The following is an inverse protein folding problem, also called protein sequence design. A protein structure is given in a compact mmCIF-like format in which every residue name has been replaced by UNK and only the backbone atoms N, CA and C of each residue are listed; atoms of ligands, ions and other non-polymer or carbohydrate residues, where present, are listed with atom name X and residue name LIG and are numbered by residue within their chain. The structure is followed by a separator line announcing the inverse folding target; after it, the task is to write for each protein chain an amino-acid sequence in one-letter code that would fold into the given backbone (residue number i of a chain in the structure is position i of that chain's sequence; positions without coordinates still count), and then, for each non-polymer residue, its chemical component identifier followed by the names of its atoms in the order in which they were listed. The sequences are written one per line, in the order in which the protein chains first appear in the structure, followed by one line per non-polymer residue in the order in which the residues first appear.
data_IF_927185505869
#
_entry.id   IF_927185505869
#
_cell.length_a   1.000
_cell.length_b   1.000
_cell.length_c   1.000
_cell.angle_alpha   90.00
_cell.angle_beta   90.00
_cell.angle_gamma   90.00
#
_symmetry.space_group_name_H-M   'P 1'
#
loop_
_entity.id
_entity.type
_entity.pdbx_description
1 polymer ?
#
# COMPACT_ATOMS: atom_id res chain seq x y z
N UNK A 1 21.38 13.15 -11.20
CA UNK A 1 21.79 13.88 -10.19
C UNK A 1 20.17 14.92 -9.65
N UNK A 2 19.97 15.64 -10.53
CA UNK A 2 19.31 16.88 -9.17
C UNK A 2 17.66 15.87 -9.18
N UNK A 3 17.22 14.98 -9.25
CA UNK A 3 15.98 14.55 -9.03
C UNK A 3 16.22 14.08 -7.65
N UNK A 4 17.81 13.81 -6.89
CA UNK A 4 17.97 13.09 -5.84
C UNK A 4 17.56 14.37 -4.52
N UNK A 5 17.60 15.66 -5.28
CA UNK A 5 17.45 16.56 -4.02
C UNK A 5 16.12 16.77 -3.84
N UNK A 6 14.99 16.82 -4.40
CA UNK A 6 13.48 16.74 -3.83
C UNK A 6 13.41 15.46 -3.38
N UNK A 7 14.03 14.26 -3.34
CA UNK A 7 13.59 12.91 -2.87
C UNK A 7 14.38 13.08 -1.68
N UNK A 8 15.91 13.55 -1.09
CA UNK A 8 16.13 13.95 -0.12
C UNK A 8 15.74 14.51 0.95
N UNK A 9 14.72 16.03 0.67
CA UNK A 9 14.07 16.57 1.10
C UNK A 9 12.76 15.48 1.82
N UNK A 10 12.19 15.06 1.02
CA UNK A 10 11.40 14.39 1.74
C UNK A 10 11.68 13.09 3.02
N UNK A 11 13.38 12.18 2.71
CA UNK A 11 13.67 11.55 3.95
C UNK A 11 13.68 12.56 5.28
N UNK A 12 14.63 13.78 4.80
CA UNK A 12 15.00 14.41 6.09
C UNK A 12 13.50 14.84 6.64
N UNK A 13 12.52 15.37 6.04
CA UNK A 13 10.84 16.07 6.22
C UNK A 13 10.81 14.76 7.35
N UNK A 14 10.46 13.57 7.18
CA UNK A 14 10.43 12.14 7.73
C UNK A 14 10.87 11.67 8.44
N UNK A 15 12.34 12.34 8.33
CA UNK A 15 12.78 11.79 10.07
C UNK A 15 12.77 13.05 11.03
N UNK A 16 12.68 14.24 10.67
CA UNK A 16 12.65 15.25 11.35
C UNK A 16 11.11 15.57 11.87
N UNK A 17 10.22 14.86 11.44
CA UNK A 17 8.54 14.97 11.80
C UNK A 17 8.91 13.04 12.74
N UNK A 18 9.50 12.36 12.92
CA UNK A 18 9.79 11.23 14.03
C UNK A 18 10.09 12.43 15.05
N UNK A 19 11.54 13.39 14.89
CA UNK A 19 12.46 13.72 15.70
C UNK A 19 11.87 15.02 16.77
N UNK A 20 11.81 14.40 18.02
CA UNK A 20 11.11 15.00 19.14
C UNK A 20 9.77 14.52 19.36
N UNK A 21 8.73 13.97 18.31
CA UNK A 21 8.23 12.92 19.07
C UNK A 21 7.86 11.93 19.86
N UNK A 22 6.62 11.05 20.48
CA UNK A 22 6.63 10.05 21.21
C UNK A 22 6.42 8.99 19.89
N UNK A 23 6.99 8.05 19.60
CA UNK A 23 7.24 7.35 18.49
C UNK A 23 6.67 5.62 19.44
N UNK A 24 5.11 5.24 18.72
CA UNK A 24 4.93 3.88 18.89
C UNK A 24 5.13 2.97 18.01
N UNK A 25 6.01 1.77 18.57
CA UNK A 25 6.66 0.84 17.62
C UNK A 25 5.78 -0.15 17.07
N UNK A 26 4.83 0.03 16.56
CA UNK A 26 3.49 -0.62 15.75
C UNK A 26 4.14 -1.37 14.44
N UNK A 27 3.85 -2.54 13.90
CA UNK A 27 4.52 -2.94 12.86
C UNK A 27 4.18 -1.98 11.38
N UNK A 28 3.45 -1.45 11.85
CA UNK A 28 3.05 -0.42 10.29
C UNK A 28 4.05 1.10 10.61
N UNK A 29 4.65 1.22 11.85
CA UNK A 29 5.85 2.05 12.18
C UNK A 29 7.24 1.60 11.97
N UNK A 30 7.24 0.36 12.42
CA UNK A 30 8.71 -0.53 11.63
C UNK A 30 8.90 -0.37 10.33
N UNK A 31 7.34 -1.05 9.80
CA UNK A 31 7.65 -0.97 8.18
C UNK A 31 8.18 0.43 7.35
N UNK A 32 7.89 1.66 7.84
CA UNK A 32 7.50 3.04 7.60
C UNK A 32 9.08 3.38 7.55
N UNK A 33 9.87 2.80 8.93
CA UNK A 33 11.04 3.07 9.41
C UNK A 33 12.16 2.22 8.66
N UNK A 34 11.76 0.92 7.83
CA UNK A 34 12.71 0.42 7.59
C UNK A 34 12.60 0.89 5.98
N UNK A 35 11.45 1.41 5.38
CA UNK A 35 11.30 2.16 4.06
C UNK A 35 12.49 3.04 4.37
N UNK A 36 12.25 3.94 5.12
CA UNK A 36 12.76 4.97 5.26
C UNK A 36 14.42 4.46 5.24
N UNK A 37 15.32 3.84 6.12
CA UNK A 37 16.35 2.96 5.96
C UNK A 37 17.01 2.51 4.58
N UNK A 38 16.25 1.46 4.30
CA UNK A 38 16.63 0.52 2.84
C UNK A 38 16.40 1.49 1.73
N UNK A 39 15.45 2.19 1.72
CA UNK A 39 15.29 3.79 0.16
C UNK A 39 16.20 3.90 0.13
N UNK A 40 16.91 4.54 1.63
CA UNK A 40 18.33 5.16 1.60
C UNK A 40 19.37 4.57 0.98
N UNK A 41 19.87 3.55 1.15
CA UNK A 41 20.45 2.88 1.04
C UNK A 41 20.54 2.42 -0.48
N UNK A 42 19.19 2.21 -1.27
CA UNK A 42 19.30 2.02 -2.74
C UNK A 42 19.40 3.36 -2.66
N UNK A 43 18.98 4.67 -2.40
CA UNK A 43 19.32 5.76 -3.02
C UNK A 43 20.76 6.44 -3.48
N UNK A 44 21.24 5.61 -2.17
CA UNK A 44 22.94 6.50 -2.43
C UNK A 44 23.79 5.38 -3.63
N UNK A 45 22.93 3.86 -3.75
CA UNK A 45 24.03 3.09 -4.89
C UNK A 45 23.09 4.35 -6.47
N UNK A 46 22.10 4.50 -5.97
CA UNK A 46 21.35 5.24 -7.79
C UNK A 46 21.89 6.71 -7.87
N UNK A 47 22.11 7.25 -7.00
CA UNK A 47 23.31 8.41 -7.51
C UNK A 47 24.05 7.80 -8.06
N UNK A 48 25.54 7.21 -8.02
CA UNK A 48 26.15 6.69 -8.64
C UNK A 48 25.99 5.88 -10.39
N UNK A 49 25.23 5.25 -10.45
CA UNK A 49 24.34 5.51 -11.61
C UNK A 49 24.00 6.15 -12.95
N UNK A 50 23.73 7.15 -11.89
CA UNK A 50 23.56 8.82 -12.92
C UNK A 50 24.76 9.89 -12.98
N UNK A 51 26.18 8.66 -12.65
CA UNK A 51 27.52 9.29 -13.29
C UNK A 51 27.84 8.41 -14.26
N UNK A 52 27.65 8.82 -15.51
CA UNK A 52 27.82 8.53 -16.77
C UNK A 52 29.31 7.70 -16.94
N UNK A 53 30.57 7.75 -16.40
CA UNK A 53 31.66 6.88 -16.19
C UNK A 53 31.49 5.76 -15.35
N UNK A 54 30.33 5.91 -14.45
CA UNK A 54 30.73 5.32 -13.26
C UNK A 54 29.43 3.98 -14.10
N UNK A 55 28.50 4.20 -14.32
CA UNK A 55 27.32 3.67 -15.38
C UNK A 55 28.10 2.42 -16.40
N UNK A 56 28.84 3.45 -17.01
CA UNK A 56 29.36 2.38 -18.28
C UNK A 56 30.13 1.14 -17.57
N UNK A 57 30.35 0.94 -16.10
CA UNK A 57 30.99 -0.38 -15.54
C UNK A 57 29.91 -1.14 -14.68
N UNK A 58 28.61 -0.34 -14.47
CA UNK A 58 27.93 -1.17 -13.60
C UNK A 58 26.73 -1.69 -14.27
N UNK A 59 26.57 -1.46 -16.17
CA UNK A 59 25.82 -1.39 -16.78
C UNK A 59 25.25 -2.68 -16.75
N UNK A 60 23.86 -3.72 -17.01
CA UNK A 60 24.18 -4.80 -17.10
C UNK A 60 24.61 -5.67 -15.88
N UNK A 61 24.68 -5.28 -14.96
CA UNK A 61 25.29 -6.02 -13.91
C UNK A 61 24.21 -5.84 -12.63
N UNK A 62 24.58 -7.48 -11.71
CA UNK A 62 24.38 -7.29 -10.44
C UNK A 62 23.87 -6.27 -9.48
N UNK A 63 24.76 -5.10 -10.49
CA UNK A 63 24.98 -3.90 -9.51
C UNK A 63 23.57 -2.75 -9.54
N UNK A 64 23.11 -3.11 -11.02
CA UNK A 64 21.84 -2.20 -11.38
C UNK A 64 20.50 -3.07 -10.34
N UNK A 65 20.46 -4.22 -10.44
CA UNK A 65 19.93 -5.15 -10.00
C UNK A 65 19.14 -4.73 -8.31
N UNK A 66 20.53 -5.11 -7.37
CA UNK A 66 20.65 -4.44 -6.26
C UNK A 66 19.97 -3.25 -6.21
N UNK A 67 20.61 -2.05 -6.64
CA UNK A 67 19.87 -0.78 -6.99
C UNK A 67 18.35 -0.61 -6.65
N UNK A 68 18.11 -1.06 -7.84
CA UNK A 68 16.41 -0.76 -8.03
C UNK A 68 15.49 -1.65 -6.89
N UNK A 69 16.05 -3.15 -6.75
CA UNK A 69 15.22 -3.72 -5.74
C UNK A 69 15.70 -2.82 -4.03
N UNK A 70 16.25 -2.34 -3.86
CA UNK A 70 16.80 -1.30 -2.77
C UNK A 70 15.99 -0.15 -2.41
N UNK A 71 15.35 0.06 -3.87
CA UNK A 71 14.60 1.39 -4.03
C UNK A 71 13.10 1.08 -4.21
N UNK A 72 12.67 -0.04 -4.93
CA UNK A 72 11.45 -0.81 -5.32
C UNK A 72 10.82 -1.70 -4.10
N UNK A 73 12.01 -2.52 -3.80
CA UNK A 73 11.54 -3.00 -2.60
C UNK A 73 11.68 -2.40 -1.15
N UNK A 74 12.56 -2.27 -1.13
CA UNK A 74 12.53 -1.37 0.05
C UNK A 74 11.88 0.02 0.27
N UNK A 75 11.74 0.57 -1.05
CA UNK A 75 10.66 1.49 -1.10
C UNK A 75 8.97 1.23 -0.92
N UNK A 76 8.87 1.34 -2.12
CA UNK A 76 7.06 0.60 -2.46
C UNK A 76 7.00 -0.40 -1.47
N UNK A 77 7.65 -1.84 -1.70
CA UNK A 77 7.13 -2.64 -0.99
C UNK A 77 6.54 -2.53 0.90
N UNK A 78 7.71 -2.04 1.15
CA UNK A 78 7.98 -1.97 2.38
C UNK A 78 6.80 -0.88 2.89
N UNK A 79 6.79 0.25 2.08
CA UNK A 79 5.76 0.90 2.29
C UNK A 79 4.25 0.02 2.08
N UNK A 80 4.07 -0.42 0.97
CA UNK A 80 2.64 -1.24 0.51
C UNK A 80 2.05 -2.12 1.98
N UNK A 81 3.76 -3.08 2.77
CA UNK A 81 3.12 -3.74 4.11
C UNK A 81 3.21 -2.62 5.27
N UNK A 82 3.64 -1.17 4.88
CA UNK A 82 3.28 -0.47 6.21
C UNK A 82 2.11 -0.36 6.43
N UNK A 83 1.40 0.43 4.93
CA UNK A 83 -0.04 0.37 4.62
C UNK A 83 -1.49 -0.84 4.94
N UNK A 84 -0.44 -1.97 4.40
CA UNK A 84 -1.45 -3.51 4.92
C UNK A 84 -1.85 -2.78 6.82
N UNK A 85 -0.70 -2.77 6.98
CA UNK A 85 -1.14 -2.83 8.66
C UNK A 85 -1.41 -2.01 9.48
N UNK A 86 -1.96 -0.33 8.64
CA UNK A 86 -2.14 0.88 9.23
C UNK A 86 -3.42 0.82 8.98
N UNK A 87 -3.70 0.42 7.72
CA UNK A 87 -5.24 0.21 7.11
C UNK A 87 -6.36 -0.83 7.18
N UNK A 88 -5.63 -1.66 7.35
CA UNK A 88 -6.36 -3.30 7.84
C UNK A 88 -7.57 -3.11 8.61
N UNK A 89 -7.39 -2.51 9.63
CA UNK A 89 -8.68 -2.06 10.55
C UNK A 89 -9.91 -1.32 9.86
N UNK A 90 -9.63 -0.52 9.41
CA UNK A 90 -10.64 0.16 8.09
C UNK A 90 -10.96 -0.08 7.18
N UNK A 91 -10.70 -1.16 7.01
CA UNK A 91 -11.09 -2.33 5.59
C UNK A 91 -11.74 -3.24 5.65
N UNK A 92 -11.33 -3.77 6.92
CA UNK A 92 -11.36 -5.28 7.65
C UNK A 92 -12.34 -5.19 8.47
N UNK A 93 -12.29 -3.98 9.10
CA UNK A 93 -12.81 -4.18 10.61
C UNK A 93 -12.34 -4.81 11.72
N UNK A 94 -10.59 -5.18 11.28
CA UNK A 94 -10.08 -6.29 12.30
C UNK A 94 -8.52 -5.56 12.57
N UNK A 95 -7.76 -5.89 13.73
CA UNK A 95 -6.53 -5.43 13.25
C UNK A 95 -5.55 -6.86 12.93
N UNK A 96 -4.95 -6.87 12.75
CA UNK A 96 -3.31 -7.79 12.68
C UNK A 96 -2.96 -7.95 13.65
N UNK A 97 -2.57 -9.05 14.09
CA UNK A 97 -1.30 -9.29 15.43
C UNK A 97 -0.28 -8.96 14.99
N UNK A 98 -0.01 -8.04 15.75
CA UNK A 98 1.23 -7.59 16.24
C UNK A 98 2.77 -7.99 16.08
N UNK A 99 2.37 -9.20 17.13
CA UNK A 99 3.57 -10.16 16.95
C UNK A 99 3.88 -11.06 15.94
N UNK A 100 3.00 -11.52 15.23
CA UNK A 100 3.11 -11.65 13.47
C UNK A 100 3.84 -10.95 13.02
N UNK A 101 2.98 -9.43 13.13
CA UNK A 101 3.23 -8.34 12.15
C UNK A 101 4.69 -8.29 12.52
N UNK A 102 5.34 -7.67 13.55
CA UNK A 102 7.13 -7.95 13.76
C UNK A 102 8.01 -9.21 13.66
N UNK A 103 7.42 -10.38 13.59
CA UNK A 103 7.97 -11.34 12.70
C UNK A 103 8.20 -11.10 11.37
N UNK A 104 6.85 -10.70 10.29
CA UNK A 104 6.95 -10.86 9.31
C UNK A 104 8.27 -9.52 8.88
N UNK A 105 7.86 -8.36 9.56
CA UNK A 105 8.88 -7.51 9.56
C UNK A 105 10.38 -7.60 9.40
N UNK A 106 11.24 -8.04 10.86
CA UNK A 106 12.28 -8.39 10.54
C UNK A 106 13.04 -9.82 9.38
N UNK A 107 11.81 -10.85 8.96
CA UNK A 107 12.32 -11.55 8.22
C UNK A 107 12.10 -10.87 7.00
N UNK A 108 11.62 -10.00 6.64
CA UNK A 108 11.44 -8.92 5.22
C UNK A 108 12.95 -8.39 5.23
N UNK A 109 12.77 -7.43 6.41
CA UNK A 109 13.91 -6.71 6.70
C UNK A 109 15.44 -7.38 6.20
N UNK A 110 15.45 -8.60 7.00
CA UNK A 110 16.80 -9.17 7.03
C UNK A 110 16.94 -10.38 5.34
N UNK A 111 15.76 -10.89 5.30
CA UNK A 111 16.22 -11.59 3.70
C UNK A 111 16.17 -10.59 2.43
N UNK A 112 15.94 -9.38 2.69
CA UNK A 112 16.04 -8.28 1.65
C UNK A 112 17.24 -7.79 1.52
N UNK A 113 18.10 -7.73 3.04
CA UNK A 113 19.45 -7.48 2.29
C UNK A 113 20.50 -8.32 2.23
N UNK A 114 20.05 -9.78 3.28
CA UNK A 114 20.91 -10.86 2.67
C UNK A 114 20.50 -11.01 0.49
N UNK A 115 19.24 -10.98 0.41
CA UNK A 115 19.45 -11.15 -0.82
C UNK A 115 20.03 -10.67 -1.73
N UNK A 116 19.36 -8.72 -1.63
CA UNK A 116 20.31 -8.13 -2.47
C UNK A 116 21.58 -7.31 -2.23
N UNK A 117 22.05 -7.29 -0.74
CA UNK A 117 22.67 -6.47 -0.49
C UNK A 117 24.35 -6.82 -1.26
N UNK A 118 24.72 -8.48 -0.90
CA UNK A 118 25.24 -9.06 -1.69
C UNK A 118 25.64 -9.08 -3.41
N UNK A 119 24.49 -8.66 -4.12
CA UNK A 119 24.21 -8.51 -5.82
C UNK A 119 25.45 -6.95 -5.88
N UNK A 120 25.01 -5.97 -4.99
CA UNK A 120 25.73 -5.10 -4.66
C UNK A 120 27.65 -5.17 -5.18
N UNK A 121 27.83 -6.13 -4.46
CA UNK A 121 29.37 -6.62 -4.67
C UNK A 121 29.71 -7.28 -5.73
N UNK A 122 28.68 -8.34 -6.28
CA UNK A 122 28.63 -9.35 -7.35
C UNK A 122 28.55 -8.14 -8.41
N UNK A 123 27.51 -7.37 -8.42
CA UNK A 123 27.63 -6.16 -9.44
C UNK A 123 29.20 -5.41 -9.82
N UNK A 124 30.24 -5.02 -9.24
CA UNK A 124 30.71 -4.70 -8.94
C UNK A 124 32.25 -5.54 -9.43
N UNK A 125 32.09 -6.77 -9.14
CA UNK A 125 32.51 -7.88 -9.32
C UNK A 125 32.34 -8.16 -11.04
N UNK A 126 31.74 -7.61 -11.72
CA UNK A 126 31.15 -7.67 -12.77
C UNK A 126 30.33 -8.96 -13.67
N UNK A 127 29.60 -9.64 -12.26
CA UNK A 127 28.84 -10.38 -12.68
C UNK A 127 27.46 -9.98 -13.29
N UNK A 128 26.89 -10.57 -14.67
CA UNK A 128 26.40 -9.84 -15.53
C UNK A 128 24.53 -10.55 -15.30
N UNK A 129 23.54 -9.40 -15.72
CA UNK A 129 22.63 -10.27 -14.97
C UNK A 129 21.88 -10.61 -16.10
N UNK A 130 20.60 -11.87 -15.97
CA UNK A 130 20.06 -12.52 -16.52
C UNK A 130 21.23 -13.33 -17.15
N UNK A 131 22.19 -14.09 -16.47
CA UNK A 131 22.78 -15.27 -16.49
C UNK A 131 21.79 -16.06 -15.69
N UNK A 132 21.69 -17.41 -16.40
CA UNK A 132 21.65 -18.57 -15.85
C UNK A 132 22.85 -19.36 -15.06
N UNK A 133 23.88 -19.42 -15.57
CA UNK A 133 24.98 -20.35 -15.07
C UNK A 133 26.21 -19.08 -14.89
N UNK A 134 27.50 -19.13 -14.45
CA UNK A 134 28.60 -18.22 -14.32
C UNK A 134 29.91 -19.70 -14.95
N UNK A 135 30.60 -19.51 -15.30
CA UNK A 135 31.93 -20.80 -15.32
C UNK A 135 33.05 -20.66 -14.04
N UNK A 136 33.58 -21.56 -13.48
CA UNK A 136 34.28 -21.55 -12.41
C UNK A 136 35.36 -20.60 -12.44
N UNK A 137 36.32 -20.68 -13.81
CA UNK A 137 37.08 -19.50 -14.30
C UNK A 137 36.35 -17.88 -13.86
N UNK A 138 35.26 -17.82 -13.72
CA UNK A 138 35.12 -16.01 -13.73
C UNK A 138 34.05 -16.58 -12.46
N UNK A 139 34.44 -16.99 -11.48
CA UNK A 139 33.58 -17.36 -9.83
C UNK A 139 34.43 -17.06 -9.08
N UNK A 140 35.62 -16.61 -9.12
CA UNK A 140 36.45 -15.88 -8.43
C UNK A 140 37.11 -16.66 -7.09
N UNK A 141 37.75 -16.33 -6.22
CA UNK A 141 38.03 -16.74 -4.85
C UNK A 141 37.47 -15.96 -3.49
N UNK A 142 37.61 -17.27 -2.83
CA UNK A 142 37.39 -16.92 -1.41
C UNK A 142 36.31 -16.04 -0.57
N UNK A 143 36.63 -14.54 -0.23
CA UNK A 143 35.40 -14.15 0.08
C UNK A 143 34.41 -13.78 -1.22
N UNK A 144 35.32 -13.50 -2.64
CA UNK A 144 34.81 -12.36 -3.36
C UNK A 144 34.35 -13.45 -4.20
N UNK A 145 33.89 -15.12 -3.84
CA UNK A 145 33.21 -15.74 -5.18
C UNK A 145 31.93 -15.77 -5.38
N UNK A 146 31.79 -16.09 -6.36
CA UNK A 146 30.33 -15.24 -6.71
C UNK A 146 29.48 -16.64 -6.76
N UNK A 147 29.66 -17.83 -6.37
CA UNK A 147 29.19 -19.01 -5.83
C UNK A 147 28.50 -18.87 -4.60
N UNK A 148 29.69 -18.38 -3.66
CA UNK A 148 28.88 -17.88 -2.29
C UNK A 148 27.97 -16.85 -1.88
N UNK A 149 27.70 -15.81 -2.46
CA UNK A 149 27.41 -14.75 -2.26
C UNK A 149 25.75 -15.00 -3.06
N UNK A 150 26.21 -15.70 -4.35
CA UNK A 150 24.80 -15.66 -5.44
C UNK A 150 23.55 -17.57 -4.12
N UNK A 151 24.71 -17.67 -3.03
CA UNK A 151 24.01 -18.60 -2.23
C UNK A 151 23.26 -18.17 -1.19
N UNK A 152 24.27 -17.06 -0.83
CA UNK A 152 23.65 -16.31 0.39
C UNK A 152 22.60 -15.48 -0.09
N UNK A 153 22.07 -14.58 -1.43
CA UNK A 153 21.14 -14.23 -1.94
C UNK A 153 20.22 -14.82 -2.53
N UNK A 154 20.19 -16.37 -2.80
CA UNK A 154 19.14 -17.39 -2.80
C UNK A 154 18.76 -17.67 -1.27
N UNK A 155 19.65 -17.76 0.01
CA UNK A 155 18.95 -18.03 1.56
C UNK A 155 18.47 -16.81 1.47
N UNK A 156 18.38 -15.67 1.17
CA UNK A 156 17.89 -14.38 1.73
C UNK A 156 16.62 -14.40 0.84
N UNK A 157 16.16 -14.66 -0.57
CA UNK A 157 15.32 -15.08 -0.93
C UNK A 157 13.58 -16.38 -0.87
N UNK A 158 14.29 -16.91 0.17
CA UNK A 158 13.69 -18.18 0.94
C UNK A 158 13.11 -17.25 1.95
N UNK A 159 14.23 -16.46 2.60
CA UNK A 159 13.69 -15.97 4.65
C UNK A 159 12.60 -14.80 3.76
N UNK A 160 12.60 -14.03 2.81
CA UNK A 160 11.43 -13.07 2.27
C UNK A 160 10.33 -13.82 2.26
N UNK A 161 10.63 -15.16 1.52
CA UNK A 161 9.37 -15.73 1.32
C UNK A 161 8.54 -16.35 2.61
N UNK A 162 9.71 -16.55 3.34
CA UNK A 162 9.24 -17.13 4.83
C UNK A 162 8.27 -15.69 6.05
N UNK A 163 9.07 -14.44 4.91
CA UNK A 163 8.60 -13.11 5.53
C UNK A 163 6.61 -13.05 5.41
N UNK A 164 7.08 -13.15 4.17
CA UNK A 164 5.82 -12.85 3.48
C UNK A 164 4.74 -13.72 3.99
N UNK A 165 5.07 -15.34 3.95
CA UNK A 165 4.36 -15.93 4.72
C UNK A 165 3.56 -15.93 5.69
N UNK A 166 4.62 -15.24 7.08
CA UNK A 166 4.07 -14.73 8.66
C UNK A 166 2.73 -13.83 7.97
N UNK A 167 3.03 -12.93 6.87
CA UNK A 167 2.16 -11.90 6.52
C UNK A 167 0.49 -12.85 6.24
N UNK A 168 0.48 -13.75 5.36
CA UNK A 168 -0.48 -14.35 4.98
C UNK A 168 -1.33 -15.10 5.95
N UNK A 169 0.07 -15.91 7.09
CA UNK A 169 -0.99 -16.73 8.60
C UNK A 169 -1.10 -15.41 9.20
N UNK A 170 -0.86 -14.32 9.51
CA UNK A 170 -1.66 -13.50 10.43
C UNK A 170 -3.18 -13.23 9.57
N UNK A 171 -3.15 -12.65 8.17
CA UNK A 171 -4.48 -12.72 7.90
C UNK A 171 -5.05 -13.67 7.60
N UNK A 172 -4.86 -14.56 7.67
CA UNK A 172 -5.85 -15.96 7.61
C UNK A 172 -6.39 -16.05 8.99
N UNK A 173 -5.50 -15.85 10.09
CA UNK A 173 -5.96 -15.75 12.04
C UNK A 173 -6.62 -14.62 12.07
N UNK A 174 -6.90 -13.92 11.71
CA UNK A 174 -7.27 -12.28 12.23
C UNK A 174 -8.53 -12.27 11.45
N UNK A 175 -9.04 -12.73 10.12
CA UNK A 175 -9.74 -12.94 9.29
C UNK A 175 -10.88 -13.95 10.30
N UNK A 176 -10.24 -14.71 10.96
CA UNK A 176 -11.41 -16.17 11.42
C UNK A 176 -11.42 -15.88 12.76
N UNK A 177 -11.14 -14.74 13.45
CA UNK A 177 -10.89 -13.99 14.88
C UNK A 177 -12.48 -13.30 14.84
N UNK A 178 -13.32 -13.36 15.98
CA UNK A 178 -14.45 -12.29 15.92
C UNK A 178 -13.97 -11.17 16.44
N UNK A 179 -12.98 -10.86 16.76
CA UNK A 179 -12.70 -9.55 17.51
C UNK A 179 -12.87 -8.29 16.34
N UNK A 180 -13.33 -7.46 17.01
CA UNK A 180 -13.71 -5.80 16.20
C UNK A 180 -12.51 -5.53 16.47
N UNK A 181 -12.15 -4.07 15.29
CA UNK A 181 -11.12 -3.45 15.61
C UNK A 181 -12.04 -2.32 16.74
N UNK A 182 -11.00 -1.28 17.40
CA UNK A 182 -11.68 0.23 17.70
C UNK A 182 -11.98 0.72 16.24
N UNK A 183 -12.90 2.08 16.84
CA UNK A 183 -12.96 2.39 15.00
C UNK A 183 -11.42 3.75 14.69
N UNK A 184 -11.10 4.23 16.01
CA UNK A 184 -9.91 4.70 16.00
C UNK A 184 -8.88 3.80 16.68
N UNK A 185 -7.71 2.55 16.24
CA UNK A 185 -7.17 1.95 16.77
C UNK A 185 -5.69 2.51 16.92
N UNK A 186 -5.43 3.93 16.61
CA UNK A 186 -4.14 4.44 16.30
C UNK A 186 -4.17 6.00 16.89
N UNK A 187 -5.15 6.58 17.26
CA UNK A 187 -5.09 8.01 17.67
C UNK A 187 -4.84 8.86 16.53
N UNK A 188 -5.55 8.21 15.35
CA UNK A 188 -5.17 8.78 13.95
C UNK A 188 -5.50 10.19 14.19
N UNK A 189 -5.13 11.14 12.86
CA UNK A 189 -5.28 12.32 12.66
C UNK A 189 -6.19 12.83 11.58
N UNK A 190 -6.50 12.15 10.83
CA UNK A 190 -7.19 12.34 9.40
C UNK A 190 -8.66 11.67 9.59
N UNK A 191 -9.43 12.28 8.47
CA UNK A 191 -10.69 12.02 8.33
C UNK A 191 -11.44 10.74 8.00
N UNK A 192 -10.17 9.36 7.35
CA UNK A 192 -10.89 8.03 7.27
C UNK A 192 -10.45 7.78 8.28
N UNK A 193 -10.66 8.03 9.59
CA UNK A 193 -11.00 7.61 10.73
C UNK A 193 -11.84 8.43 11.41
N UNK A 194 -12.46 9.24 11.19
CA UNK A 194 -13.79 9.85 10.90
C UNK A 194 -14.99 8.97 10.20
N UNK A 195 -14.66 8.51 10.42
CA UNK A 195 -16.36 6.83 9.72
C UNK A 195 -15.91 5.51 10.46
N UNK A 196 -16.39 4.50 10.23
CA UNK A 196 -16.88 3.68 10.86
C UNK A 196 -15.82 2.52 10.31
N UNK A 197 -15.27 1.60 10.59
CA UNK A 197 -14.47 0.23 9.63
C UNK A 197 -14.76 -1.17 9.95
N UNK A 198 -15.80 -1.28 9.07
CA UNK A 198 -15.53 -0.31 7.13
C UNK A 198 -16.19 0.48 7.43
N UNK A 199 -16.05 1.45 6.69
CA UNK A 199 -16.77 2.47 6.26
C UNK A 199 -18.31 2.15 5.91
N UNK A 200 -19.41 2.31 5.81
CA UNK A 200 -20.31 2.80 5.31
C UNK A 200 -20.32 3.38 3.78
N UNK A 201 -21.56 2.56 2.69
CA UNK A 201 -21.50 2.98 1.39
C UNK A 201 -20.88 4.25 1.02
N UNK A 202 -21.44 5.15 1.82
CA UNK A 202 -21.64 6.73 1.56
C UNK A 202 -20.55 7.24 2.30
N UNK A 203 -19.48 6.54 2.62
CA UNK A 203 -18.52 6.59 3.66
C UNK A 203 -18.86 7.98 4.77
N UNK A 204 -18.69 9.28 4.99
CA UNK A 204 -19.46 10.37 5.38
C UNK A 204 -20.72 10.71 5.39
N UNK A 205 -21.42 10.72 6.57
CA UNK A 205 -23.01 10.37 6.97
C UNK A 205 -23.37 11.79 6.75
N UNK A 206 -22.66 13.05 6.56
CA UNK A 206 -22.79 14.69 6.47
C UNK A 206 -21.13 14.78 5.68
N UNK A 207 -21.32 15.79 4.86
CA UNK A 207 -20.33 16.79 4.50
C UNK A 207 -19.38 17.47 5.26
N UNK A 208 -18.32 16.64 6.25
CA UNK A 208 -17.39 17.11 7.57
C UNK A 208 -16.45 19.01 6.49
N UNK A 209 -16.89 19.61 7.31
CA UNK A 209 -16.09 20.99 7.18
C UNK A 209 -14.82 20.74 8.31
N UNK A 210 -13.77 21.17 7.48
CA UNK A 210 -12.33 21.55 7.34
C UNK A 210 -11.84 22.38 7.65
N UNK A 211 -11.26 22.41 9.16
CA UNK A 211 -10.84 24.06 9.61
C UNK A 211 -9.20 23.94 9.39
N UNK A 212 -8.84 22.63 9.92
CA UNK A 212 -7.19 22.06 10.06
C UNK A 212 -6.58 21.02 9.02
N UNK A 213 -5.38 21.04 8.80
CA UNK A 213 -4.92 20.20 8.32
C UNK A 213 -4.75 18.78 8.47
N UNK A 214 -4.94 18.30 9.96
CA UNK A 214 -5.35 17.20 10.73
C UNK A 214 -6.70 17.34 11.33
N UNK A 215 -7.87 17.51 10.56
CA UNK A 215 -9.19 17.92 11.03
C UNK A 215 -9.50 16.63 12.09
N UNK A 216 -9.45 15.42 11.82
CA UNK A 216 -10.03 14.59 12.78
C UNK A 216 -8.92 14.75 14.19
N UNK A 217 -7.83 15.09 14.33
CA UNK A 217 -7.24 15.47 15.47
C UNK A 217 -7.33 16.54 16.48
N UNK A 218 -7.82 17.63 15.27
CA UNK A 218 -8.04 18.68 16.34
C UNK A 218 -9.22 18.81 16.64
N UNK A 219 -10.36 17.86 16.30
CA UNK A 219 -11.70 17.42 16.85
C UNK A 219 -11.51 16.80 18.07
N UNK A 220 -10.59 16.32 17.98
CA UNK A 220 -10.12 14.90 19.68
C UNK A 220 -9.52 15.99 20.14
N UNK A 221 -8.53 17.14 19.94
CA UNK A 221 -7.61 17.62 20.84
C UNK A 221 -8.28 19.12 20.85
N UNK A 222 -7.87 20.25 22.14
CA UNK A 222 -7.86 21.49 21.90
C UNK A 222 -6.36 21.80 22.19
N UNK A 223 -6.31 23.03 22.35
CA UNK A 223 -4.49 23.50 23.19
C UNK A 223 -5.01 24.51 23.55
N UNK A 224 -4.71 24.35 24.93
CA UNK A 224 -4.38 25.14 26.07
C UNK A 224 -4.05 26.31 25.89
N UNK A 225 -4.85 27.25 25.65
CA UNK A 225 -3.95 28.99 25.25
C UNK A 225 -2.78 29.72 26.50
N UNK A 226 -2.88 28.81 27.38
CA UNK A 226 -1.70 29.49 28.97
C UNK A 226 -0.35 28.18 28.74
N UNK A 227 -0.68 26.94 28.23
CA UNK A 227 1.02 26.17 28.35
C UNK A 227 1.26 25.84 27.21
N UNK A 228 0.05 25.96 26.32
CA UNK A 228 0.38 25.25 24.84
C UNK A 228 0.44 23.88 24.28
N UNK A 229 -0.16 23.08 25.56
CA UNK A 229 -0.42 21.52 25.70
C UNK A 229 -2.00 21.06 25.33
N UNK A 230 -1.86 20.30 24.24
CA UNK A 230 -2.92 19.52 23.67
C UNK A 230 -3.47 18.63 24.66
N UNK A 231 -4.72 18.85 25.25
CA UNK A 231 -5.87 18.18 26.09
C UNK A 231 -7.10 17.89 24.80
N UNK A 232 -7.16 16.13 25.64
CA UNK A 232 -7.62 15.44 24.99
C UNK A 232 -9.11 15.91 25.49
N UNK A 233 -10.29 16.42 24.51
CA UNK A 233 -11.76 16.83 24.90
C UNK A 233 -12.90 15.85 24.17
N UNK A 234 -12.51 15.44 23.12
CA UNK A 234 -13.28 14.47 22.70
C UNK A 234 -12.80 12.88 22.17
N UNK A 235 -13.62 11.60 22.69
CA UNK A 235 -12.87 10.25 21.83
C UNK A 235 -13.46 10.06 20.52
N UNK A 236 -12.64 9.59 20.00
CA UNK A 236 -12.66 9.14 18.19
C UNK A 236 -14.17 8.68 17.90
N UNK A 237 -14.46 7.65 18.70
CA UNK A 237 -16.02 6.83 18.57
C UNK A 237 -17.15 7.82 19.00
N UNK A 238 -17.15 8.96 20.01
CA UNK A 238 -18.09 10.04 20.10
C UNK A 238 -18.56 10.98 19.23
N UNK A 239 -17.51 11.25 18.44
CA UNK A 239 -16.90 11.74 16.98
C UNK A 239 -17.61 11.20 16.07
N UNK A 240 -17.15 10.23 15.83
CA UNK A 240 -17.91 8.96 14.83
C UNK A 240 -19.89 8.87 14.99
N UNK A 241 -19.80 8.78 16.63
CA UNK A 241 -21.57 8.48 16.72
C UNK A 241 -22.04 10.35 16.12
N UNK A 242 -21.57 11.10 16.53
CA UNK A 242 -22.21 12.63 16.52
C UNK A 242 -22.14 12.87 14.86
N UNK A 243 -21.43 12.44 14.09
CA UNK A 243 -21.61 12.38 12.77
C UNK A 243 -22.35 11.71 12.42
N UNK A 244 -22.86 10.62 13.19
CA UNK A 244 -24.52 9.62 12.21
C UNK A 244 -25.59 10.32 13.09
N UNK A 245 -25.40 11.12 14.09
CA UNK A 245 -26.68 11.69 14.90
C UNK A 245 -27.23 13.01 13.99
N UNK A 246 -25.75 13.52 13.51
CA UNK A 246 -26.42 14.63 12.44
C UNK A 246 -25.86 14.70 10.82
N UNK A 247 -26.56 13.55 10.45
CA UNK A 247 -26.90 12.70 9.18
C UNK A 247 -27.28 13.31 8.00
N UNK A 248 -26.85 13.73 6.80
CA UNK A 248 -28.02 14.63 6.20
C UNK A 248 -29.11 14.17 5.08
N UNK A 249 -30.09 14.42 5.19
CA UNK A 249 -31.71 14.05 5.05
C UNK A 249 -31.52 12.95 3.70
N UNK A 250 -30.55 13.66 2.79
CA UNK A 250 -30.64 12.80 1.16
C UNK A 250 -29.10 12.84 0.74
N UNK A 251 -28.51 11.85 1.04
CA UNK A 251 -27.53 10.83 0.16
C UNK A 251 -27.57 10.46 -1.10
N UNK A 252 -26.86 11.18 -2.27
CA UNK A 252 -27.24 10.75 -3.32
C UNK A 252 -25.64 9.65 -4.06
N UNK A 253 -26.08 8.30 -4.55
CA UNK A 253 -24.72 6.97 -4.43
C UNK A 253 -25.02 6.70 -6.09
N UNK A 254 -23.99 6.80 -6.66
CA UNK A 254 -23.87 6.67 -7.86
C UNK A 254 -24.87 4.97 -8.00
N UNK A 255 -25.39 4.60 -9.16
CA UNK A 255 -25.90 3.50 -9.46
C UNK A 255 -25.02 2.47 -10.05
N UNK A 256 -25.06 1.50 -9.57
CA UNK A 256 -24.09 -0.29 -10.30
C UNK A 256 -24.36 0.15 -11.60
N UNK A 257 -23.03 -0.34 -12.16
CA UNK A 257 -23.06 -0.29 -13.63
C UNK A 257 -22.15 -1.51 -14.00
N UNK A 258 -22.91 -2.05 -14.98
CA UNK A 258 -21.93 -3.59 -16.12
C UNK A 258 -21.21 -3.08 -17.02
N UNK A 259 -21.42 -1.76 -17.71
CA UNK A 259 -20.41 -1.52 -18.56
C UNK A 259 -18.90 -1.40 -18.66
N UNK A 260 -18.48 -0.79 -17.54
CA UNK A 260 -17.08 -1.04 -17.16
C UNK A 260 -16.29 -2.31 -17.39
N UNK A 261 -17.34 -3.42 -16.96
CA UNK A 261 -16.70 -4.86 -17.02
C UNK A 261 -16.95 -5.46 -18.53
N UNK A 262 -17.76 -5.84 -19.01
CA UNK A 262 -17.56 -5.47 -20.48
C UNK A 262 -16.62 -4.54 -21.63
N UNK A 263 -16.88 -3.07 -21.28
CA UNK A 263 -15.51 -2.64 -21.73
C UNK A 263 -14.55 -3.11 -21.64
N UNK A 264 -14.11 -3.48 -20.67
CA UNK A 264 -12.92 -3.78 -20.18
C UNK A 264 -12.22 -5.70 -21.02
N UNK A 265 -13.50 -6.62 -20.70
CA UNK A 265 -13.78 -7.75 -21.68
C UNK A 265 -12.83 -7.27 -23.20
N UNK A 266 -14.31 -6.03 -23.64
CA UNK A 266 -13.66 -5.49 -25.13
C UNK A 266 -12.00 -5.60 -25.92
N UNK A 267 -11.82 -4.46 -24.85
CA UNK A 267 -9.99 -3.96 -24.89
C UNK A 267 -9.27 -4.94 -24.54
N UNK A 268 -9.75 -5.89 -23.40
CA UNK A 268 -8.75 -7.20 -23.25
C UNK A 268 -8.47 -7.98 -24.40
N UNK A 269 -9.76 -8.25 -25.21
CA UNK A 269 -9.73 -9.28 -26.78
C UNK A 269 -9.29 -8.21 -27.57
N UNK A 270 -9.48 -7.18 -27.77
CA UNK A 270 -8.46 -6.42 -29.04
C UNK A 270 -7.12 -6.51 -28.61
N UNK A 271 -6.67 -6.31 -27.21
CA UNK A 271 -5.10 -6.84 -27.14
C UNK A 271 -4.95 -7.99 -27.09
N UNK A 272 -5.62 -8.79 -27.60
CA UNK A 272 -5.33 -10.14 -27.52
C UNK A 272 -5.22 -10.30 -28.97
N UNK A 273 -6.52 -9.47 -29.81
CA UNK A 273 -6.31 -9.82 -31.33
C UNK A 273 -5.36 -9.27 -31.58
N UNK A 274 -4.28 -8.53 -31.58
CA UNK A 274 -3.14 -7.91 -31.95
C UNK A 274 -2.20 -9.05 -32.00
N UNK A 275 -2.08 -9.86 -30.83
CA UNK A 275 -1.18 -11.15 -30.98
C UNK A 275 -1.91 -12.36 -31.55
N UNK A 276 -3.06 -12.61 -31.40
CA UNK A 276 -3.45 -13.89 -32.02
C UNK A 276 -4.25 -13.62 -33.66
N UNK A 277 -4.43 -12.59 -33.69
CA UNK A 277 -5.07 -12.50 -35.22
C UNK A 277 -6.48 -11.77 -35.30
N UNK A 278 -6.65 -11.44 -36.70
CA UNK A 278 -8.04 -10.37 -36.56
C UNK A 278 -9.56 -10.87 -36.64
N UNK A 279 -9.97 -12.21 -36.50
CA UNK A 279 -11.04 -12.07 -36.09
C UNK A 279 -11.37 -11.82 -34.70
N UNK A 280 -10.18 -12.37 -33.87
CA UNK A 280 -9.93 -11.75 -32.27
C UNK A 280 -10.42 -10.89 -31.86
N UNK A 281 -9.75 -9.42 -33.09
CA UNK A 281 -9.53 -7.92 -32.67
C UNK A 281 -10.74 -7.58 -33.28
N UNK A 282 -11.87 -8.01 -34.10
CA UNK A 282 -12.67 -7.68 -34.97
C UNK A 282 -13.82 -8.06 -33.49
N UNK A 283 -14.14 -8.81 -33.11
CA UNK A 283 -15.15 -9.39 -31.68
C UNK A 283 -14.42 -8.29 -30.48
N UNK A 284 -13.16 -8.10 -30.24
CA UNK A 284 -13.19 -7.28 -29.31
C UNK A 284 -13.61 -5.48 -29.61
N UNK A 285 -12.86 -5.16 -30.75
CA UNK A 285 -13.73 -3.75 -31.55
C UNK A 285 -15.11 -3.90 -30.51
N UNK A 286 -15.65 -4.73 -31.59
CA UNK A 286 -17.46 -4.85 -31.35
C UNK A 286 -17.58 -4.54 -30.28
N UNK A 287 -17.76 -5.14 -29.58
CA UNK A 287 -17.98 -5.45 -27.84
C UNK A 287 -17.34 -4.02 -27.03
N UNK A 288 -16.29 -3.58 -27.44
CA UNK A 288 -15.43 -2.19 -26.84
C UNK A 288 -16.70 -1.07 -27.30
N UNK A 289 -16.95 -1.12 -28.61
CA UNK A 289 -17.53 -0.19 -29.32
C UNK A 289 -19.57 -0.53 -28.85
N UNK A 290 -19.98 -1.54 -28.89
CA UNK A 290 -21.70 -1.47 -28.08
C UNK A 290 -20.95 -1.13 -26.88
N UNK A 291 -20.08 -1.72 -25.99
CA UNK A 291 -20.06 -1.17 -24.51
C UNK A 291 -20.13 0.49 -24.33
N UNK A 292 -19.17 1.12 -24.80
CA UNK A 292 -18.91 2.14 -24.96
C UNK A 292 -19.96 2.80 -25.17
N UNK A 293 -20.76 2.78 -26.17
CA UNK A 293 -22.20 3.25 -26.55
C UNK A 293 -23.56 2.94 -25.65
N UNK A 294 -23.15 1.55 -25.12
CA UNK A 294 -24.15 1.26 -24.01
C UNK A 294 -24.32 2.09 -22.79
N UNK A 295 -22.97 2.28 -22.17
CA UNK A 295 -22.36 3.51 -21.27
C UNK A 295 -22.61 4.77 -20.84
N UNK A 296 -22.58 5.34 -22.37
CA UNK A 296 -23.17 6.51 -22.43
C UNK A 296 -24.19 6.88 -22.51
N UNK A 297 -25.36 5.84 -22.82
CA UNK A 297 -26.44 6.08 -22.84
C UNK A 297 -27.23 5.41 -20.96
N UNK A 298 -26.10 5.12 -20.39
CA UNK A 298 -26.73 4.67 -19.30
C UNK A 298 -27.12 5.75 -18.51
N UNK A 299 -28.23 6.46 -17.46
CA UNK A 299 -28.86 7.48 -16.85
C UNK A 299 -27.62 7.60 -16.24
N UNK A 300 -26.79 8.42 -15.39
CA UNK A 300 -26.01 8.91 -14.42
C UNK A 300 -26.75 8.84 -12.95
N UNK A 301 -28.00 8.61 -12.60
CA UNK A 301 -28.72 8.82 -11.77
C UNK A 301 -29.58 7.75 -11.38
N UNK A 302 -29.91 6.66 -10.52
CA UNK A 302 -31.08 5.32 -10.54
C UNK A 302 -32.43 6.47 -10.79
N UNK A 303 -33.69 5.83 -11.03
CA UNK A 303 -34.50 6.57 -11.10
C UNK A 303 -35.25 6.42 -9.33
N UNK A 304 -35.64 7.67 -9.62
CA UNK A 304 -36.43 7.86 -8.02
C UNK A 304 -37.11 6.60 -7.50
N UNK A 305 -37.90 5.61 -7.95
CA UNK A 305 -38.24 4.53 -8.18
C UNK A 305 -37.37 3.21 -7.23
N UNK A 306 -36.31 3.35 -7.27
CA UNK A 306 -34.75 2.83 -7.30
C UNK A 306 -34.39 3.37 -6.01
N UNK A 307 -34.49 4.15 -5.20
CA UNK A 307 -34.52 4.84 -4.06
C UNK A 307 -35.78 4.48 -3.03
N UNK A 308 -36.70 4.36 -3.59
CA UNK A 308 -37.58 4.34 -2.18
C UNK A 308 -37.91 2.83 -1.33
N UNK A 309 -37.04 3.02 -0.34
CA UNK A 309 -37.87 1.75 0.59
C UNK A 309 -39.24 1.39 0.39
N UNK A 310 -39.14 0.05 0.30
CA UNK A 310 -40.69 -0.33 0.20
C UNK A 310 -41.38 0.44 1.66
N UNK A 311 -42.61 1.34 1.48
CA UNK A 311 -43.30 1.78 2.15
C UNK A 311 -44.10 0.39 2.56
N UNK A 312 -44.15 -0.26 3.41
CA UNK A 312 -44.60 -1.11 4.27
C UNK A 312 -44.01 -2.45 4.18
N UNK A 313 -43.17 -2.84 5.28
CA UNK A 313 -42.80 -3.25 6.31
C UNK A 313 -41.32 -2.87 7.32
N UNK A 314 -41.64 -3.37 8.41
CA UNK A 314 -40.51 -2.53 9.47
C UNK A 314 -39.20 -3.53 9.46
N UNK A 315 -38.58 -3.79 8.14
CA UNK A 315 -37.25 -4.35 7.83
C UNK A 315 -36.75 -3.94 6.89
N UNK A 316 -35.94 -2.83 7.31
CA UNK A 316 -34.72 -2.28 6.68
C UNK A 316 -33.98 -3.40 6.28
N UNK A 317 -33.02 -3.35 4.65
CA UNK A 317 -32.33 -4.35 4.75
C UNK A 317 -30.82 -3.46 5.21
N UNK A 318 -30.94 -3.71 6.51
CA UNK A 318 -29.85 -4.16 7.13
C UNK A 318 -29.38 -5.33 6.25
N UNK A 319 -28.04 -5.09 5.93
CA UNK A 319 -26.85 -5.97 5.94
C UNK A 319 -26.66 -6.65 7.39
N UNK A 320 -27.46 -7.87 7.47
CA UNK A 320 -27.87 -8.48 8.61
C UNK A 320 -26.03 -8.46 9.79
N UNK A 321 -26.44 -8.13 10.86
CA UNK A 321 -25.17 -8.16 11.61
C UNK A 321 -24.74 -9.68 11.50
N UNK A 322 -23.43 -9.84 11.10
CA UNK A 322 -22.59 -11.03 10.90
C UNK A 322 -22.70 -11.11 12.18
N UNK A 323 -22.86 -12.02 13.04
CA UNK A 323 -22.88 -12.59 14.70
C UNK A 323 -21.14 -13.44 14.68
#
# INVERSE_FOLDING_TARGET
MAIAIPTGVKIFNWLLTMWGGKIWYTTAMNFAIGLVVLFTIGGLSGVTHSVAPSDTQQTDTYYIVAHFHYVLFGGMVFGLFSGFYYWWPKVFGKMLNEKLGAWNFWFMVIGMNMTFGPMHILGLQGQPRRMYVWTEARAGEGFFNLGFWNLIASIGSFILAVGVLFFLINVVITARSKQQAPLDPWDARTLEWLTTSPPKAHNFDRIPVVHHLDEFFHRKYEEDTATHTMKKVAEGEDLVRAEGDAADAHIHLPSPSYWPILLSIGVGLLGLGVVYGIPMMVIGFAITLFSAYGWVLEPSVAEEIDFEPSDNDGNTKEIAPLG
#
